data_IF_823904705725
#
_entry.id   IF_823904705725
#
_cell.length_a   1.000
_cell.length_b   1.000
_cell.length_c   1.000
_cell.angle_alpha   90.00
_cell.angle_beta   90.00
_cell.angle_gamma   90.00
#
_symmetry.space_group_name_H-M   'P 1'
#
loop_
_entity.id
_entity.type
_entity.pdbx_description
1 polymer ?
#
# COMPACT_ATOMS: atom_id res chain seq x y z
N UNK A 1 13.00 -13.55 15.44
CA UNK A 1 12.45 -12.45 15.64
C UNK A 1 11.53 -11.49 14.70
N UNK A 2 10.19 -11.17 14.71
CA UNK A 2 9.91 -10.54 13.60
C UNK A 2 9.34 -9.43 14.42
N UNK A 3 9.45 -8.55 13.76
CA UNK A 3 8.97 -6.75 13.93
C UNK A 3 7.80 -6.40 13.37
N UNK A 4 6.59 -6.04 14.06
CA UNK A 4 5.45 -5.57 12.75
C UNK A 4 4.88 -4.25 13.23
N UNK A 5 4.57 -3.31 12.44
CA UNK A 5 3.79 -2.15 12.47
C UNK A 5 4.51 -0.49 12.98
N UNK A 6 6.22 -1.10 12.43
CA UNK A 6 6.25 0.23 12.42
C UNK A 6 6.25 0.97 11.02
N UNK A 7 6.05 2.53 11.28
CA UNK A 7 5.81 3.46 9.91
C UNK A 7 7.24 3.69 9.55
N UNK A 8 8.34 3.81 9.25
CA UNK A 8 9.67 3.21 8.91
C UNK A 8 10.64 2.75 9.52
N UNK A 9 11.78 2.55 8.53
CA UNK A 9 12.69 1.28 8.73
C UNK A 9 13.24 1.23 10.12
N UNK A 10 13.72 3.00 10.22
CA UNK A 10 14.37 3.25 11.70
C UNK A 10 13.72 3.41 12.63
N UNK A 11 12.67 3.20 12.47
CA UNK A 11 11.19 2.73 14.13
C UNK A 11 11.68 0.83 14.23
N UNK A 12 11.35 0.43 12.90
CA UNK A 12 11.72 -0.83 12.90
C UNK A 12 12.59 -1.49 13.32
N UNK A 13 13.59 -0.78 13.04
CA UNK A 13 15.04 -1.45 13.30
C UNK A 13 15.15 -1.01 15.63
N UNK A 14 14.71 0.31 15.52
CA UNK A 14 14.92 0.38 16.91
C UNK A 14 14.11 -0.35 17.75
N UNK A 15 12.84 -0.90 17.43
CA UNK A 15 12.07 -1.79 18.26
C UNK A 15 12.44 -3.26 18.24
N UNK A 16 13.06 -3.64 17.04
CA UNK A 16 13.49 -4.37 17.38
C UNK A 16 15.51 -4.70 18.19
N UNK A 17 15.85 -3.13 18.08
CA UNK A 17 16.89 -3.48 19.14
C UNK A 17 16.68 -3.14 20.86
N UNK A 18 15.81 -2.59 20.65
CA UNK A 18 14.67 -2.85 22.39
C UNK A 18 14.45 -3.97 22.75
N UNK A 19 14.00 -5.03 21.79
CA UNK A 19 13.39 -5.93 22.26
C UNK A 19 14.43 -7.06 22.69
N UNK A 20 15.40 -6.90 21.79
CA UNK A 20 17.06 -8.15 22.08
C UNK A 20 17.58 -7.36 23.36
N UNK A 21 17.48 -6.12 23.55
CA UNK A 21 17.59 -5.39 25.01
C UNK A 21 16.90 -5.94 26.21
N UNK A 22 15.67 -6.11 25.88
CA UNK A 22 14.97 -6.92 27.12
C UNK A 22 15.40 -8.08 27.44
N UNK A 23 15.75 -9.02 26.24
CA UNK A 23 15.78 -10.35 26.01
C UNK A 23 16.89 -10.76 27.07
N UNK A 24 18.38 -9.56 26.62
CA UNK A 24 19.49 -9.90 27.53
C UNK A 24 19.56 -9.19 28.56
N UNK A 25 18.84 -8.60 29.02
CA UNK A 25 18.31 -8.03 30.59
C UNK A 25 18.03 -9.43 31.23
N UNK A 26 17.07 -10.33 30.80
CA UNK A 26 16.45 -11.24 31.27
C UNK A 26 17.63 -12.34 31.36
N UNK A 27 18.75 -12.10 31.27
CA UNK A 27 19.66 -13.12 30.89
C UNK A 27 20.50 -13.97 30.18
N UNK A 28 19.59 -13.48 28.84
CA UNK A 28 20.06 -14.37 27.44
C UNK A 28 21.26 -13.80 27.10
N UNK A 29 21.68 -14.71 26.46
CA UNK A 29 22.59 -13.93 25.60
C UNK A 29 22.22 -14.00 24.04
N UNK A 30 21.08 -12.98 23.87
CA UNK A 30 20.60 -12.69 23.04
C UNK A 30 21.33 -11.37 21.47
N UNK A 31 21.83 -11.77 20.50
CA UNK A 31 22.48 -10.89 19.67
C UNK A 31 22.01 -10.38 18.66
N UNK A 32 21.57 -8.77 18.41
CA UNK A 32 20.76 -8.20 17.29
C UNK A 32 22.19 -8.36 15.80
N UNK A 33 21.79 -9.03 15.21
CA UNK A 33 22.58 -9.23 14.12
C UNK A 33 21.18 -9.83 12.90
N UNK A 34 21.17 -9.64 11.72
CA UNK A 34 21.31 -10.19 10.44
C UNK A 34 19.93 -8.93 10.54
N UNK A 35 19.47 -7.38 10.96
CA UNK A 35 18.48 -6.99 10.36
C UNK A 35 17.84 -6.87 9.21
N UNK A 36 16.52 -6.99 8.19
CA UNK A 36 16.85 -6.58 7.10
C UNK A 36 15.07 -6.57 7.24
N UNK A 37 14.72 -5.44 6.15
CA UNK A 37 13.37 -5.53 6.06
C UNK A 37 12.51 -6.37 4.79
N UNK A 38 11.38 -7.35 5.05
CA UNK A 38 10.95 -8.31 4.63
C UNK A 38 9.51 -8.14 3.89
N UNK A 39 8.97 -6.93 4.38
CA UNK A 39 7.72 -6.17 3.71
C UNK A 39 7.60 -4.95 4.10
N UNK A 40 6.86 -3.99 3.51
CA UNK A 40 6.70 -2.59 3.01
C UNK A 40 5.40 -2.67 2.74
N UNK A 41 4.46 -2.16 3.32
CA UNK A 41 2.91 -2.27 2.94
C UNK A 41 2.70 -0.67 2.69
N UNK A 42 2.30 0.28 1.34
CA UNK A 42 1.94 1.27 1.72
C UNK A 42 0.37 1.31 0.85
N UNK A 43 -0.42 2.43 1.96
CA UNK A 43 -1.24 3.15 0.80
C UNK A 43 -1.57 4.23 0.65
N UNK A 44 -2.42 4.66 -0.76
CA UNK A 44 -2.76 5.68 -1.46
C UNK A 44 -4.13 5.97 -1.60
N UNK A 45 -4.82 7.27 -1.95
CA UNK A 45 -5.70 7.54 -2.41
C UNK A 45 -5.36 8.43 -3.83
N UNK A 46 -6.18 8.07 -4.97
CA UNK A 46 -5.97 8.44 -6.10
C UNK A 46 -7.17 9.81 -6.28
N UNK A 47 -8.19 9.72 -5.11
CA UNK A 47 -9.15 10.84 -5.25
C UNK A 47 -10.17 10.94 -6.21
N UNK A 48 -10.66 9.60 -7.05
CA UNK A 48 -11.29 9.59 -8.04
C UNK A 48 -12.16 8.21 -8.23
N UNK A 49 -13.23 7.50 -8.31
CA UNK A 49 -13.80 6.56 -8.60
C UNK A 49 -13.02 5.97 -9.99
N UNK A 50 -12.89 4.17 -9.53
CA UNK A 50 -12.26 3.49 -10.74
C UNK A 50 -13.38 2.31 -11.49
N UNK A 51 -13.37 2.34 -12.61
CA UNK A 51 -13.99 1.37 -13.18
C UNK A 51 -13.43 -0.38 -13.08
N UNK A 52 -13.25 -1.18 -12.06
CA UNK A 52 -12.40 -1.87 -12.01
C UNK A 52 -12.66 -2.98 -12.45
N UNK A 53 -13.96 -3.05 -13.48
CA UNK A 53 -14.59 -4.30 -14.31
C UNK A 53 -13.25 -4.05 -15.78
N UNK A 54 -13.79 -2.57 -16.14
CA UNK A 54 -13.09 -2.64 -17.02
C UNK A 54 -11.16 -2.43 -17.10
N UNK A 55 -10.63 -2.34 -16.30
CA UNK A 55 -9.26 -2.69 -15.65
C UNK A 55 -8.75 -4.24 -15.35
N UNK A 56 -9.88 -4.86 -14.56
CA UNK A 56 -10.05 -6.59 -15.25
C UNK A 56 -9.96 -7.00 -16.39
N UNK A 57 -10.44 -6.61 -16.75
CA UNK A 57 -11.14 -7.26 -18.20
C UNK A 57 -9.53 -6.96 -19.40
N UNK A 58 -8.89 -5.56 -19.39
CA UNK A 58 -7.83 -5.16 -20.17
C UNK A 58 -6.24 -5.42 -19.50
N UNK A 59 -6.64 -5.69 -18.36
CA UNK A 59 -4.97 -6.07 -17.89
C UNK A 59 -5.27 -7.77 -17.43
N UNK A 60 -6.22 -8.51 -17.85
CA UNK A 60 -6.50 -9.94 -16.91
C UNK A 60 -5.24 -11.17 -16.87
N UNK A 61 -4.29 -10.63 -17.52
CA UNK A 61 -3.06 -11.61 -17.61
C UNK A 61 -2.28 -11.36 -15.97
N UNK A 62 -2.43 -9.57 -15.30
CA UNK A 62 -2.15 -9.48 -14.38
C UNK A 62 -2.50 -9.26 -12.89
N UNK A 63 -4.22 -9.21 -13.72
CA UNK A 63 -5.39 -9.12 -12.55
C UNK A 63 -6.61 -9.71 -12.34
N UNK A 64 -6.69 -9.81 -11.27
CA UNK A 64 -8.14 -10.63 -10.66
C UNK A 64 -8.95 -9.80 -9.90
N UNK A 65 -10.49 -9.96 -10.39
CA UNK A 65 -11.36 -9.07 -9.96
C UNK A 65 -12.48 -9.98 -9.56
N UNK A 66 -12.92 -10.48 -8.69
CA UNK A 66 -13.91 -11.22 -7.95
C UNK A 66 -14.66 -10.73 -6.91
N UNK A 67 -15.58 -9.67 -7.28
CA UNK A 67 -16.21 -9.26 -6.20
C UNK A 67 -17.38 -9.88 -5.10
N UNK A 68 -17.53 -11.07 -5.66
CA UNK A 68 -18.11 -11.58 -4.94
C UNK A 68 -17.36 -12.27 -3.76
N UNK A 69 -16.12 -12.69 -4.02
CA UNK A 69 -15.00 -13.10 -3.06
C UNK A 69 -14.63 -12.06 -2.53
N UNK A 70 -13.55 -11.18 -3.00
CA UNK A 70 -13.20 -9.23 -2.29
C UNK A 70 -13.31 -8.39 -2.99
N UNK A 71 -14.05 -7.35 -2.43
CA UNK A 71 -14.47 -6.08 -3.11
C UNK A 71 -13.42 -5.10 -3.74
N UNK A 72 -12.05 -5.66 -3.83
CA UNK A 72 -10.83 -4.85 -4.19
C UNK A 72 -10.29 -5.87 -5.94
N UNK A 73 -9.92 -5.07 -6.37
CA UNK A 73 -9.07 -6.19 -7.59
C UNK A 73 -7.41 -6.25 -7.22
N UNK A 74 -6.92 -7.19 -7.33
CA UNK A 74 -5.74 -8.14 -7.11
C UNK A 74 -5.44 -7.45 -8.69
N UNK A 75 -3.77 -6.78 -8.28
CA UNK A 75 -2.89 -6.42 -9.52
C UNK A 75 -1.47 -6.70 -8.76
N UNK A 76 -1.01 -7.79 -9.86
CA UNK A 76 0.17 -8.76 -9.71
C UNK A 76 0.98 -7.80 -10.81
N UNK A 77 1.99 -6.98 -10.24
CA UNK A 77 3.28 -6.35 -10.85
C UNK A 77 4.66 -7.15 -10.99
N UNK A 78 4.59 -7.23 -12.30
CA UNK A 78 6.24 -8.17 -12.46
C UNK A 78 7.24 -7.22 -12.17
N UNK A 79 7.25 -6.03 -12.16
CA UNK A 79 8.62 -5.37 -12.29
C UNK A 79 8.17 -3.97 -11.68
N UNK A 80 8.63 -3.45 -10.66
CA UNK A 80 8.79 -4.35 -9.30
C UNK A 80 7.96 -5.11 -8.99
N UNK A 81 8.30 -6.64 -8.05
CA UNK A 81 7.65 -7.36 -8.00
C UNK A 81 6.44 -7.08 -6.56
N UNK A 82 5.54 -6.03 -6.99
CA UNK A 82 4.29 -5.84 -6.23
C UNK A 82 3.25 -6.37 -6.68
N UNK A 83 2.05 -6.41 -5.39
CA UNK A 83 0.88 -6.74 -5.48
C UNK A 83 0.36 -5.23 -5.24
N UNK A 84 -1.13 -5.12 -5.81
CA UNK A 84 -1.77 -4.05 -5.72
C UNK A 84 -3.02 -4.65 -5.64
N UNK A 85 -3.72 -3.60 -4.28
CA UNK A 85 -5.47 -3.99 -3.93
C UNK A 85 -5.63 -2.26 -4.44
N UNK A 86 -6.81 -2.49 -5.49
CA UNK A 86 -7.55 -1.93 -5.38
C UNK A 86 -8.26 -1.44 -5.99
N UNK A 87 -9.06 -0.35 -4.80
CA UNK A 87 -10.92 -0.02 -4.63
C UNK A 87 -11.54 0.60 -5.77
N UNK A 88 -12.60 0.27 -5.69
CA UNK A 88 -13.88 1.31 -6.51
C UNK A 88 -13.56 2.77 -5.97
N UNK A 89 -13.28 3.17 -4.90
CA UNK A 89 -13.49 4.35 -4.14
C UNK A 89 -12.14 4.71 -4.69
N UNK A 90 -11.04 4.53 -5.41
CA UNK A 90 -9.75 4.97 -5.78
C UNK A 90 -8.86 5.00 -4.61
N UNK A 91 -9.08 4.08 -3.35
CA UNK A 91 -8.12 3.86 -2.20
C UNK A 91 -7.28 2.53 -2.83
N UNK A 92 -5.98 2.45 -2.63
CA UNK A 92 -4.98 1.19 -3.67
C UNK A 92 -3.70 1.35 -1.79
N UNK A 93 -3.93 0.01 -1.86
CA UNK A 93 -3.11 -0.45 -1.18
C UNK A 93 -1.59 -1.38 -1.90
N UNK A 94 -0.54 -1.05 -1.68
CA UNK A 94 0.53 -1.82 -2.50
C UNK A 94 1.18 -2.48 -1.28
N UNK A 95 1.74 -3.80 -1.37
CA UNK A 95 2.31 -4.54 -0.93
C UNK A 95 3.50 -5.33 -1.20
N UNK A 96 4.51 -6.53 -0.87
CA UNK A 96 5.50 -7.01 -1.13
C UNK A 96 6.94 -6.02 -1.12
N UNK A 97 6.48 -4.99 -1.15
CA UNK A 97 8.10 -4.36 -1.29
C UNK A 97 9.30 -4.53 -0.49
N UNK A 98 10.37 -3.95 -0.31
CA UNK A 98 11.84 -4.59 0.32
C UNK A 98 12.21 -3.37 0.55
N UNK A 99 11.97 -2.63 -0.20
CA UNK A 99 12.86 -0.52 -0.48
C UNK A 99 11.85 0.15 -0.50
N UNK A 100 11.79 1.18 0.05
CA UNK A 100 10.52 1.96 -0.11
C UNK A 100 10.61 2.53 -1.72
N UNK A 101 11.60 2.64 -2.69
CA UNK A 101 11.25 3.47 -3.98
C UNK A 101 10.44 1.95 -4.90
N UNK A 102 10.85 0.63 -4.33
CA UNK A 102 9.70 -0.07 -5.14
C UNK A 102 8.03 0.64 -5.15
N UNK A 103 7.55 0.97 -4.15
CA UNK A 103 6.58 1.52 -3.70
C UNK A 103 6.19 2.65 -4.66
N UNK A 104 6.99 3.47 -4.69
CA UNK A 104 7.13 4.87 -5.53
C UNK A 104 6.52 4.68 -7.15
N UNK A 105 7.34 3.23 -7.46
CA UNK A 105 7.92 3.24 -8.54
C UNK A 105 6.30 2.36 -9.03
N UNK A 106 6.08 1.39 -8.60
CA UNK A 106 4.71 0.73 -8.61
C UNK A 106 3.66 2.02 -9.04
N UNK A 107 3.46 2.99 -8.11
CA UNK A 107 2.45 3.84 -8.13
C UNK A 107 2.31 4.30 -9.22
N UNK A 108 3.99 4.76 -9.27
CA UNK A 108 3.83 5.62 -10.87
C UNK A 108 3.59 4.64 -12.36
N UNK A 109 4.10 3.61 -12.37
CA UNK A 109 3.55 2.90 -13.37
C UNK A 109 2.93 2.51 -13.58
N UNK A 110 1.19 2.50 -12.48
CA UNK A 110 0.02 1.77 -12.41
C UNK A 110 -1.01 3.09 -12.51
N UNK A 111 -0.34 4.59 -12.03
CA UNK A 111 -1.14 5.47 -12.60
C UNK A 111 -1.65 6.13 -13.25
N UNK A 112 -1.28 6.11 -14.79
CA UNK A 112 -1.73 5.90 -15.60
C UNK A 112 -2.81 5.21 -16.19
N UNK A 113 -2.66 4.08 -16.04
CA UNK A 113 -3.55 3.21 -16.04
C UNK A 113 -5.16 3.36 -15.49
N UNK A 114 -4.79 3.57 -14.32
CA UNK A 114 -5.95 3.99 -13.15
C UNK A 114 -6.22 5.64 -13.98
N UNK A 115 -6.00 6.48 -14.45
CA UNK A 115 -6.61 7.36 -14.85
C UNK A 115 -7.50 7.16 -16.17
N UNK A 116 -7.02 5.99 -16.84
CA UNK A 116 -7.34 5.80 -18.10
C UNK A 116 -9.00 5.17 -17.30
N UNK A 117 -9.24 4.40 -16.50
CA UNK A 117 -10.32 3.69 -15.70
C UNK A 117 -11.11 4.30 -15.00
N UNK A 118 -10.53 5.93 -15.03
CA UNK A 118 -12.04 6.78 -14.09
C UNK A 118 -12.71 6.80 -14.80
N UNK A 119 -13.70 6.66 -13.40
CA UNK A 119 -15.34 6.95 -13.87
C UNK A 119 -15.49 8.14 -13.82
N UNK A 120 -16.46 8.40 -15.05
CA UNK A 120 -16.79 9.99 -15.11
C UNK A 120 -17.87 9.82 -14.16
N UNK A 121 -17.73 11.09 -12.90
CA UNK A 121 -18.32 10.85 -12.28
C UNK A 121 -19.97 12.04 -12.75
N UNK A 122 -20.82 10.59 -12.95
CA UNK A 122 -22.64 11.17 -12.88
C UNK A 122 -22.68 11.66 -11.64
N UNK A 123 -23.12 12.74 -11.48
CA UNK A 123 -23.83 13.45 -10.55
C UNK A 123 -24.48 12.78 -9.72
N UNK A 124 -24.23 12.39 -8.60
CA UNK A 124 -25.02 11.87 -7.30
C UNK A 124 -25.22 13.10 -6.28
N UNK A 125 -26.09 13.79 -6.67
CA UNK A 125 -26.59 14.72 -5.89
C UNK A 125 -26.31 14.98 -4.17
N UNK A 126 -25.97 15.67 -3.55
CA UNK A 126 -25.86 16.23 -2.30
C UNK A 126 -25.03 15.58 -1.22
N UNK A 127 -24.03 16.12 -1.42
CA UNK A 127 -23.56 17.03 -0.12
C UNK A 127 -22.56 17.27 -0.24
N UNK A 128 -22.21 19.28 0.09
CA UNK A 128 -21.11 20.07 0.69
C UNK A 128 -20.08 19.87 -0.36
N UNK A 129 -19.67 21.20 -0.68
CA UNK A 129 -18.64 21.64 -1.32
C UNK A 129 -17.18 21.47 -0.15
N UNK A 130 -15.99 20.99 -1.21
CA UNK A 130 -14.80 21.83 -1.10
C UNK A 130 -14.11 22.07 -2.03
N UNK A 131 -13.31 22.67 -2.42
CA UNK A 131 -13.04 23.82 -3.49
C UNK A 131 -12.07 22.69 -4.62
N UNK A 132 -12.14 22.96 -5.92
CA UNK A 132 -11.81 22.79 -6.68
C UNK A 132 -10.04 23.19 -6.67
N UNK A 133 -9.30 22.40 -6.23
CA UNK A 133 -7.98 23.16 -7.06
C UNK A 133 -7.08 21.90 -7.93
N UNK A 134 -7.35 22.94 -9.36
CA UNK A 134 -6.29 22.06 -10.16
C UNK A 134 -4.51 22.49 -9.91
N UNK A 135 -4.39 21.38 -9.44
CA UNK A 135 -2.47 21.57 -9.46
C UNK A 135 -1.94 21.46 -10.89
N UNK A 136 -0.90 22.31 -11.24
CA UNK A 136 -0.05 21.71 -11.76
C UNK A 136 0.72 21.30 -11.58
N UNK A 137 1.49 19.96 -12.87
CA UNK A 137 2.97 19.09 -11.94
C UNK A 137 4.11 20.30 -11.73
N UNK A 138 4.49 20.51 -10.56
CA UNK A 138 5.20 21.26 -10.14
C UNK A 138 5.39 21.41 -8.34
N UNK A 139 6.65 21.06 -8.09
CA UNK A 139 7.01 21.04 -6.76
C UNK A 139 6.60 20.69 -5.66
N UNK A 140 6.47 20.35 -4.62
CA UNK A 140 6.40 19.81 -3.37
C UNK A 140 5.14 19.90 -2.45
N UNK A 141 5.22 19.42 -1.11
CA UNK A 141 3.72 19.00 -0.49
C UNK A 141 2.38 18.16 -1.14
N UNK A 142 2.93 16.83 -1.45
CA UNK A 142 2.04 15.53 -1.08
C UNK A 142 1.71 15.69 0.33
N UNK A 143 0.54 15.88 0.75
CA UNK A 143 -0.06 15.88 2.50
C UNK A 143 0.29 14.58 2.99
N UNK A 144 1.49 14.86 3.72
CA UNK A 144 1.91 14.00 4.34
C UNK A 144 1.24 12.80 5.37
N UNK A 145 -0.33 12.52 5.71
CA UNK A 145 -0.84 12.24 6.15
C UNK A 145 -1.68 10.76 6.13
N UNK A 146 -1.87 10.36 4.48
CA UNK A 146 -2.13 9.52 4.31
C UNK A 146 -1.63 7.76 3.96
N UNK A 147 -0.58 7.69 3.91
CA UNK A 147 0.19 6.33 3.54
C UNK A 147 0.44 5.95 4.72
N UNK A 148 -0.15 5.88 5.82
CA UNK A 148 -0.38 5.42 7.51
C UNK A 148 -1.76 4.53 7.75
N UNK A 149 -2.05 3.77 7.47
CA UNK A 149 -2.87 3.11 7.97
C UNK A 149 -2.30 1.26 7.41
N UNK A 150 -1.66 1.23 7.77
CA UNK A 150 -1.10 -0.05 8.23
C UNK A 150 -1.73 -1.67 8.35
N UNK A 151 -2.87 -1.93 7.74
CA UNK A 151 -4.10 -2.95 8.46
C UNK A 151 -3.50 -4.22 8.16
N UNK A 152 -3.54 -5.02 9.15
CA UNK A 152 -2.78 -6.60 9.31
C UNK A 152 -3.82 -7.12 8.44
N UNK A 153 -3.17 -8.28 7.62
CA UNK A 153 -4.03 -9.68 7.38
C UNK A 153 -2.34 -10.32 7.22
N UNK A 154 -2.34 -11.13 8.05
CA UNK A 154 -1.84 -12.81 7.87
C UNK A 154 -2.20 -13.79 9.17
N UNK A 155 -3.56 -13.98 9.12
CA UNK A 155 -3.75 -15.05 10.55
C UNK A 155 -2.97 -16.05 9.41
N UNK A 156 -1.88 -16.65 10.36
CA UNK A 156 -1.41 -18.77 9.74
C UNK A 156 -1.13 -18.94 10.85
N UNK A 157 -1.42 -19.36 12.07
CA UNK A 157 -0.74 -20.54 12.42
C UNK A 157 -1.73 -21.90 12.28
N UNK A 158 -0.86 -23.15 11.94
CA UNK A 158 -1.46 -24.27 12.26
C UNK A 158 -0.56 -24.69 12.82
N UNK A 159 -1.08 -26.21 13.07
CA UNK A 159 -0.12 -26.64 14.17
C UNK A 159 1.23 -27.58 14.12
#
# INVERSE_FOLDING_TARGET
MVCTGAKSEEQSRLAARKYARIIQKLGFAAKFKDFKIQNIVGSCDVKFPIRLEGLAYSHGAFSSYEPELFPGLIYRMKQPKIVLLIFVSGKIVLTGAKVREETYTSFENIYPVLTEFRKNQQWYGHSSFQELIIFPYRSNLFLWTDICSMLLFFLAVPP
#
